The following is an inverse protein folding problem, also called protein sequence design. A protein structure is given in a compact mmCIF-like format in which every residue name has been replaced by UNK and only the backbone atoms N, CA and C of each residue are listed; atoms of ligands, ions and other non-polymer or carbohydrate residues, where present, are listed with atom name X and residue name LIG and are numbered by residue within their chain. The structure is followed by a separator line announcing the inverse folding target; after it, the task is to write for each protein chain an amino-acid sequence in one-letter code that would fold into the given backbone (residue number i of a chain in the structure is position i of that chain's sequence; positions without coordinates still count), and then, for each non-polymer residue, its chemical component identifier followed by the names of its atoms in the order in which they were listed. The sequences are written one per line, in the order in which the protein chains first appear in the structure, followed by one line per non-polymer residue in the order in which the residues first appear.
data_IF_337979251662
#
_entry.id   IF_337979251662
#
_cell.length_a   1.000
_cell.length_b   1.000
_cell.length_c   1.000
_cell.angle_alpha   90.00
_cell.angle_beta   90.00
_cell.angle_gamma   90.00
#
_symmetry.space_group_name_H-M   'P 1'
#
loop_
_entity.id
_entity.type
_entity.pdbx_description
1 polymer ?
#
# COMPACT_ATOMS: atom_id res chain seq x y z
N UNK A 1 -13.68 18.03 47.72
CA UNK A 1 -12.90 19.17 47.28
C UNK A 1 -12.08 19.10 45.95
N UNK A 2 -12.71 19.38 44.60
CA UNK A 2 -11.89 19.51 43.68
C UNK A 2 -12.21 20.22 42.94
N UNK A 3 -11.91 21.18 42.77
CA UNK A 3 -11.98 22.61 41.32
C UNK A 3 -11.15 22.37 40.44
N UNK A 4 -11.67 21.65 39.68
CA UNK A 4 -11.59 22.03 38.12
C UNK A 4 -11.68 22.90 37.30
N UNK A 5 -10.92 23.65 37.17
CA UNK A 5 -10.77 25.53 36.57
C UNK A 5 -11.03 24.93 35.51
N UNK A 6 -12.03 24.96 34.54
CA UNK A 6 -11.79 25.22 33.27
C UNK A 6 -11.68 26.21 32.60
N UNK A 7 -10.49 26.16 31.91
CA UNK A 7 -9.90 27.29 30.89
C UNK A 7 -10.44 27.99 30.27
N UNK A 8 -11.32 28.54 30.00
CA UNK A 8 -12.18 29.16 28.95
C UNK A 8 -11.29 29.91 27.85
N UNK A 9 -11.76 29.41 26.50
CA UNK A 9 -11.02 30.12 25.55
C UNK A 9 -11.05 31.39 25.45
N UNK A 10 -9.87 32.23 25.28
CA UNK A 10 -10.02 33.44 24.80
C UNK A 10 -10.53 33.31 23.66
N UNK A 11 -11.18 34.15 23.92
CA UNK A 11 -12.33 34.86 21.96
C UNK A 11 -12.08 35.70 21.56
N UNK A 12 -10.87 35.57 20.83
CA UNK A 12 -10.25 36.45 19.89
C UNK A 12 -10.92 37.30 19.41
N UNK A 13 -12.35 37.89 19.35
CA UNK A 13 -12.94 38.41 18.99
C UNK A 13 -12.31 40.10 19.17
N UNK A 14 -11.33 40.69 18.25
CA UNK A 14 -10.94 41.73 18.83
C UNK A 14 -11.73 42.67 16.93
N UNK A 15 -12.43 43.05 17.42
CA UNK A 15 -13.50 43.65 16.40
C UNK A 15 -12.61 45.02 16.67
N UNK A 16 -11.64 45.01 15.89
CA UNK A 16 -11.29 46.65 15.60
C UNK A 16 -12.19 46.80 14.57
N UNK A 17 -13.13 48.21 15.24
CA UNK A 17 -13.77 48.56 14.42
C UNK A 17 -12.75 49.76 13.70
N UNK A 18 -11.98 49.46 13.04
CA UNK A 18 -11.56 50.44 11.75
C UNK A 18 -12.77 51.86 11.37
N UNK A 19 -13.19 52.11 12.53
CA UNK A 19 -14.01 53.25 11.67
C UNK A 19 -13.70 53.47 10.88
N UNK A 20 -14.44 53.10 9.35
CA UNK A 20 -14.23 53.24 8.28
C UNK A 20 -13.91 55.34 8.06
N UNK A 21 -12.96 55.16 8.16
CA UNK A 21 -12.85 57.12 7.75
C UNK A 21 -12.66 56.44 5.77
N UNK A 22 -13.54 57.07 4.60
CA UNK A 22 -13.64 56.68 3.92
C UNK A 22 -12.23 57.18 2.88
N UNK A 23 -10.65 56.46 3.07
CA UNK A 23 -10.14 56.65 2.16
C UNK A 23 -10.64 56.10 0.73
N UNK A 24 -10.64 57.15 0.11
CA UNK A 24 -11.10 57.20 -1.52
C UNK A 24 -10.01 57.05 -2.29
N UNK A 25 -10.36 55.67 -2.87
CA UNK A 25 -9.32 54.94 -3.83
C UNK A 25 -8.80 55.92 -4.41
N UNK A 26 -7.75 56.43 -4.22
CA UNK A 26 -6.80 57.22 -4.92
C UNK A 26 -5.47 56.62 -4.95
N UNK A 27 -5.04 55.77 -6.39
CA UNK A 27 -4.48 54.44 -5.90
C UNK A 27 -3.01 55.14 -6.17
N UNK A 28 -3.01 56.59 -6.06
CA UNK A 28 -1.33 57.32 -6.13
C UNK A 28 -1.35 58.21 -4.85
N UNK A 29 -0.12 57.40 -4.58
CA UNK A 29 0.58 57.74 -3.00
C UNK A 29 1.22 59.09 -4.20
N UNK A 30 0.31 60.62 -3.82
CA UNK A 30 0.80 61.50 -4.19
C UNK A 30 2.60 61.97 -3.95
N UNK A 31 3.33 62.67 -4.92
CA UNK A 31 4.92 62.86 -4.20
C UNK A 31 4.75 63.74 -3.54
N UNK A 32 6.25 63.81 -2.59
CA UNK A 32 6.07 64.89 -1.52
C UNK A 32 5.97 66.36 -2.37
N UNK A 33 6.37 66.40 -3.07
CA UNK A 33 6.39 67.73 -3.92
C UNK A 33 4.91 68.29 -4.48
N UNK A 34 4.28 67.29 -4.89
CA UNK A 34 2.92 67.79 -5.14
C UNK A 34 1.77 67.37 -4.54
N UNK A 35 2.06 67.14 -3.07
CA UNK A 35 1.30 66.94 -1.73
C UNK A 35 1.44 68.34 -1.44
N UNK A 36 2.88 68.77 -1.37
CA UNK A 36 3.16 70.13 -0.86
C UNK A 36 2.50 70.76 -2.03
N UNK A 37 2.35 71.38 -2.45
CA UNK A 37 1.99 72.09 -3.97
C UNK A 37 0.13 72.26 -3.63
N UNK A 38 0.03 70.93 -3.16
CA UNK A 38 -1.75 70.91 -2.79
C UNK A 38 -1.94 71.62 -1.82
N UNK A 39 -0.96 71.61 -0.63
CA UNK A 39 -1.63 72.55 0.45
C UNK A 39 -1.41 73.69 0.55
N UNK A 40 -0.59 73.89 -0.20
CA UNK A 40 0.17 75.35 -0.36
C UNK A 40 -1.36 76.01 -1.27
N UNK A 41 -1.88 75.35 -2.12
CA UNK A 41 -2.90 76.12 -2.94
C UNK A 41 -3.76 75.83 -2.33
N UNK A 42 -4.69 74.80 -1.47
CA UNK A 42 -5.62 74.50 -0.86
C UNK A 42 -6.25 74.99 0.65
N UNK A 43 -5.07 74.92 1.00
CA UNK A 43 -4.94 75.33 2.75
C UNK A 43 -4.66 76.93 2.39
N UNK A 44 -5.46 77.88 3.18
CA UNK A 44 -5.40 78.64 3.97
C UNK A 44 -4.01 78.90 4.60
N UNK A 45 -2.72 78.70 4.17
CA UNK A 45 -1.89 78.83 4.97
C UNK A 45 -1.55 80.23 5.42
N UNK A 46 -1.44 80.62 6.84
CA UNK A 46 -0.85 81.62 7.10
C UNK A 46 0.57 82.07 6.74
N UNK A 47 0.76 83.47 5.93
CA UNK A 47 1.82 83.82 5.16
C UNK A 47 3.33 83.71 6.18
N UNK A 48 3.28 83.50 7.39
CA UNK A 48 3.90 83.55 8.25
C UNK A 48 4.64 81.66 8.79
N UNK A 49 3.75 81.09 7.24
CA UNK A 49 4.41 79.14 7.82
C UNK A 49 5.78 78.46 7.54
N UNK A 50 6.35 78.42 8.24
CA UNK A 50 7.64 77.33 8.33
C UNK A 50 7.87 76.65 6.99
N UNK A 51 8.01 76.80 6.12
CA UNK A 51 8.00 75.78 4.83
C UNK A 51 8.59 74.78 5.40
N UNK A 52 9.96 74.61 6.15
CA UNK A 52 10.72 73.18 6.31
C UNK A 52 9.60 72.23 7.72
N UNK A 53 8.95 72.92 8.34
CA UNK A 53 7.79 72.42 9.20
C UNK A 53 6.81 71.56 8.21
N UNK A 54 6.23 72.02 7.22
CA UNK A 54 5.02 71.77 6.64
C UNK A 54 5.61 70.79 5.87
N UNK A 55 6.99 70.72 5.00
CA UNK A 55 7.15 69.46 4.12
C UNK A 55 7.74 68.40 4.96
N UNK A 56 7.71 68.53 6.25
CA UNK A 56 8.27 67.56 7.46
C UNK A 56 7.00 66.87 7.79
N UNK A 57 5.41 67.50 8.17
CA UNK A 57 4.28 66.95 8.38
C UNK A 57 3.64 66.34 7.49
N UNK A 58 3.93 67.12 6.33
CA UNK A 58 3.42 66.01 4.86
C UNK A 58 4.34 65.13 4.45
N UNK A 59 5.49 65.03 4.47
CA UNK A 59 6.51 63.93 4.74
C UNK A 59 6.34 62.53 5.87
N UNK A 60 5.89 62.96 7.03
CA UNK A 60 5.49 62.11 7.80
C UNK A 60 4.21 61.42 7.41
N UNK A 61 3.45 62.05 7.09
CA UNK A 61 1.69 61.81 6.84
C UNK A 61 2.31 60.44 5.58
N UNK A 62 2.27 61.21 4.45
CA UNK A 62 2.97 60.67 3.22
C UNK A 62 3.85 58.67 3.70
N UNK A 63 4.72 59.00 4.93
CA UNK A 63 5.36 57.65 5.47
C UNK A 63 4.63 56.62 6.06
N UNK A 64 2.95 57.45 6.84
CA UNK A 64 2.55 57.01 7.43
C UNK A 64 1.20 55.96 6.95
N UNK A 65 1.06 56.87 5.82
CA UNK A 65 0.08 56.32 4.89
C UNK A 65 0.83 54.84 4.09
N UNK A 66 2.09 55.04 3.75
CA UNK A 66 2.51 54.07 3.00
C UNK A 66 3.35 52.82 3.83
N UNK A 67 2.89 53.04 5.32
CA UNK A 67 3.22 52.36 6.04
C UNK A 67 1.60 51.21 6.27
N UNK A 68 0.54 51.80 6.61
CA UNK A 68 -0.61 51.49 6.77
C UNK A 68 -0.76 50.25 5.78
N UNK A 69 -0.96 51.34 4.27
CA UNK A 69 -0.92 50.45 2.77
C UNK A 69 -0.25 49.38 2.95
N UNK A 70 1.40 49.17 3.04
CA UNK A 70 2.13 48.04 3.27
C UNK A 70 1.16 47.10 4.15
N UNK A 71 0.61 47.51 5.01
CA UNK A 71 0.67 46.42 6.48
C UNK A 71 -0.98 46.19 5.95
N UNK A 72 -1.79 46.88 5.29
CA UNK A 72 -3.03 46.33 4.60
C UNK A 72 -3.24 45.35 3.56
N UNK A 73 -1.86 45.07 2.32
CA UNK A 73 -1.69 44.31 1.28
C UNK A 73 -1.20 43.08 2.24
N UNK A 74 0.04 43.58 2.86
CA UNK A 74 0.46 41.54 3.93
C UNK A 74 -0.79 41.37 4.51
N UNK A 75 -1.60 41.75 5.44
CA UNK A 75 -2.47 41.55 5.50
C UNK A 75 -3.58 40.63 4.80
N UNK A 76 -3.82 41.19 3.65
CA UNK A 76 -4.41 40.57 2.57
C UNK A 76 -3.86 39.01 1.93
N UNK A 77 -2.48 39.34 1.57
CA UNK A 77 -1.82 38.32 1.21
C UNK A 77 -1.52 37.29 2.33
N UNK A 78 -1.38 37.36 3.66
CA UNK A 78 -1.70 36.38 4.40
C UNK A 78 -3.40 35.83 4.85
N UNK A 79 -3.82 36.54 4.58
CA UNK A 79 -5.60 35.84 4.34
C UNK A 79 -5.77 34.87 2.66
N UNK A 80 -5.44 35.54 2.10
CA UNK A 80 -5.02 34.70 0.71
C UNK A 80 -3.87 33.30 1.00
N UNK A 81 -3.33 33.37 1.50
CA UNK A 81 -2.05 32.19 2.03
C UNK A 81 -3.06 31.28 2.95
N UNK A 82 -4.13 31.53 3.82
CA UNK A 82 -4.54 30.64 5.02
C UNK A 82 -5.73 30.19 4.08
N UNK A 83 -6.68 31.02 3.37
CA UNK A 83 -7.74 30.21 2.40
C UNK A 83 -6.69 28.96 1.44
N UNK A 84 -5.78 29.06 0.45
CA UNK A 84 -4.94 28.75 0.11
C UNK A 84 -5.23 26.88 0.87
N UNK A 85 -4.42 27.21 1.81
CA UNK A 85 -3.92 26.36 3.08
C UNK A 85 -5.11 25.32 3.35
N UNK A 86 -6.32 26.24 3.89
CA UNK A 86 -7.27 25.38 4.14
C UNK A 86 -8.23 24.70 2.63
N UNK A 87 -8.30 25.10 2.01
CA UNK A 87 -8.89 24.50 0.45
C UNK A 87 -7.64 23.35 0.07
N UNK A 88 -6.84 23.61 0.47
CA UNK A 88 -5.69 22.28 0.39
C UNK A 88 -6.18 20.65 1.45
N UNK A 89 -6.24 21.38 2.89
CA UNK A 89 -6.44 20.60 3.56
C UNK A 89 -8.03 20.19 3.38
N UNK A 90 -9.00 20.65 2.94
CA UNK A 90 -10.10 20.14 2.80
C UNK A 90 -9.85 19.49 1.39
N UNK A 91 -9.03 19.71 0.18
CA UNK A 91 -8.57 18.27 -0.26
C UNK A 91 -8.09 17.23 -0.12
N UNK A 92 -7.13 16.98 0.57
CA UNK A 92 -6.20 16.36 1.02
C UNK A 92 -6.63 15.28 1.68
N UNK A 93 -7.68 16.01 2.57
CA UNK A 93 -8.20 15.17 3.76
C UNK A 93 -9.01 14.21 3.66
N UNK A 94 -10.18 14.01 2.56
CA UNK A 94 -10.82 13.15 2.25
C UNK A 94 -9.66 12.05 1.29
N UNK A 95 -9.02 12.55 0.16
CA UNK A 95 -8.01 11.87 -0.45
C UNK A 95 -7.33 10.63 0.83
N UNK A 96 -6.61 11.37 1.53
CA UNK A 96 -5.82 10.68 2.79
C UNK A 96 -6.42 9.69 3.60
N UNK A 97 -7.95 9.89 3.66
CA UNK A 97 -8.70 8.68 4.30
C UNK A 97 -9.30 7.82 3.18
N UNK A 98 -9.55 7.87 1.80
CA UNK A 98 -9.79 6.87 1.32
C UNK A 98 -8.55 5.75 0.82
N UNK A 99 -7.49 6.38 0.87
CA UNK A 99 -6.06 5.38 0.76
C UNK A 99 -5.85 4.91 1.85
N UNK A 100 -5.90 5.67 2.68
CA UNK A 100 -6.54 4.58 4.19
C UNK A 100 -7.22 3.11 4.54
N UNK A 101 -8.44 3.73 4.24
CA UNK A 101 -9.34 2.22 3.71
C UNK A 101 -9.27 1.73 2.88
N UNK A 102 -8.51 1.70 1.82
CA UNK A 102 -8.09 1.25 0.72
C UNK A 102 -6.97 0.11 1.13
N UNK A 103 -6.17 0.98 1.65
CA UNK A 103 -4.77 -0.07 2.40
C UNK A 103 -5.47 -1.05 3.77
N UNK A 104 -6.26 -0.37 4.70
CA UNK A 104 -6.68 -1.24 5.12
C UNK A 104 -7.84 -2.64 4.77
N UNK A 105 -8.55 -2.66 3.57
CA UNK A 105 -9.28 -3.57 2.99
C UNK A 105 -8.10 -4.53 2.09
N UNK A 106 -6.90 -4.23 1.29
CA UNK A 106 -5.39 -4.51 0.94
C UNK A 106 -5.40 -5.53 2.06
N UNK A 107 -5.24 -5.29 3.45
CA UNK A 107 -3.97 -5.31 4.62
C UNK A 107 -5.21 -7.10 4.94
N UNK A 108 -6.56 -6.97 4.36
CA UNK A 108 -7.32 -7.93 5.16
C UNK A 108 -7.24 -8.58 4.22
N UNK A 109 -7.28 -8.31 2.95
CA UNK A 109 -7.60 -9.39 1.68
C UNK A 109 -6.00 -10.16 1.45
N UNK A 110 -4.82 -9.40 2.16
CA UNK A 110 -3.65 -10.28 2.30
C UNK A 110 -3.61 -11.09 3.25
N UNK A 111 -4.13 -10.97 4.02
CA UNK A 111 -4.39 -12.11 5.65
C UNK A 111 -5.01 -13.53 4.88
N UNK A 112 -6.25 -12.93 4.46
CA UNK A 112 -7.18 -14.02 4.25
C UNK A 112 -6.81 -14.51 2.84
N UNK A 113 -5.75 -14.26 1.96
CA UNK A 113 -4.91 -15.07 0.99
C UNK A 113 -3.71 -15.49 1.36
N UNK A 114 -3.17 -14.94 2.85
CA UNK A 114 -2.16 -15.99 3.73
C UNK A 114 -2.51 -17.14 3.85
N UNK A 115 -3.88 -17.11 4.66
CA UNK A 115 -4.09 -18.20 5.24
C UNK A 115 -5.28 -19.58 4.68
N UNK A 116 -5.56 -18.87 3.35
CA UNK A 116 -5.96 -19.47 2.64
C UNK A 116 -4.38 -20.38 1.66
N UNK A 117 -3.52 -19.99 1.36
CA UNK A 117 -2.49 -20.60 0.85
C UNK A 117 -1.70 -21.53 2.31
N UNK A 118 -1.47 -21.38 3.18
CA UNK A 118 -1.30 -21.99 4.26
C UNK A 118 -2.26 -23.24 4.58
N UNK A 119 -3.28 -23.46 4.26
CA UNK A 119 -4.11 -24.17 4.27
C UNK A 119 -4.56 -25.23 2.82
N UNK A 120 -4.08 -24.39 1.83
CA UNK A 120 -3.59 -25.75 0.93
C UNK A 120 -2.34 -26.20 0.72
N UNK A 121 -1.05 -25.16 1.12
CA UNK A 121 -0.01 -26.52 1.61
C UNK A 121 0.01 -26.96 2.51
N UNK A 122 -0.49 -26.88 3.81
CA UNK A 122 -1.23 -28.29 4.77
C UNK A 122 -1.53 -29.51 3.88
N UNK A 123 -2.92 -29.09 3.37
CA UNK A 123 -3.45 -30.11 2.62
C UNK A 123 -2.58 -31.21 1.38
N UNK A 124 -1.74 -30.50 0.86
CA UNK A 124 -0.58 -30.95 0.16
C UNK A 124 -0.02 -31.78 0.69
N UNK A 125 0.56 -30.88 1.81
CA UNK A 125 1.60 -32.09 2.36
C UNK A 125 1.06 -33.36 3.11
N UNK A 126 -0.36 -33.22 3.59
CA UNK A 126 -0.92 -34.57 3.89
C UNK A 126 -1.25 -35.26 2.87
N UNK A 127 -1.68 -35.37 1.51
CA UNK A 127 -1.69 -35.79 0.69
C UNK A 127 -0.32 -36.54 -0.05
N UNK A 128 0.59 -35.58 0.08
CA UNK A 128 2.19 -36.23 -0.48
C UNK A 128 2.41 -37.32 0.93
N UNK A 129 2.19 -37.54 2.19
CA UNK A 129 1.90 -38.22 3.04
C UNK A 129 1.39 -39.48 2.78
N UNK A 130 -0.04 -39.43 2.83
CA UNK A 130 -1.06 -39.90 2.47
C UNK A 130 -0.35 -40.98 1.03
N UNK A 131 0.17 -40.47 0.12
CA UNK A 131 0.61 -40.68 -1.16
C UNK A 131 1.80 -41.93 -0.90
N UNK A 132 2.71 -41.18 0.43
CA UNK A 132 3.97 -42.13 0.26
C UNK A 132 3.70 -43.58 1.20
N UNK A 133 2.66 -43.37 1.82
CA UNK A 133 1.98 -44.41 3.15
C UNK A 133 1.45 -45.37 1.77
N UNK A 134 1.12 -45.35 0.72
CA UNK A 134 -0.19 -45.59 -0.40
C UNK A 134 1.35 -46.76 -1.08
N UNK A 135 2.12 -45.79 -1.77
CA UNK A 135 3.42 -46.30 -2.13
C UNK A 135 3.91 -46.95 -1.35
N UNK A 136 4.53 -46.98 -0.06
CA UNK A 136 4.75 -48.30 0.66
C UNK A 136 3.99 -49.40 0.59
N UNK A 137 2.76 -49.18 1.10
CA UNK A 137 2.00 -50.68 1.06
C UNK A 137 1.77 -51.33 -0.28
N UNK A 138 1.77 -50.49 -1.49
CA UNK A 138 1.91 -51.07 -2.78
C UNK A 138 2.92 -52.00 -2.96
N UNK A 139 4.35 -51.54 -2.48
CA UNK A 139 5.55 -52.11 -2.67
C UNK A 139 5.21 -53.99 -1.83
N UNK A 140 4.89 -53.33 -0.42
CA UNK A 140 4.43 -54.50 0.44
C UNK A 140 3.66 -55.71 -0.48
N UNK A 141 2.51 -54.70 -1.13
CA UNK A 141 1.66 -55.91 -1.53
C UNK A 141 2.00 -56.55 -2.40
N UNK A 142 2.89 -55.91 -3.63
CA UNK A 142 3.76 -56.60 -4.95
C UNK A 142 4.77 -57.24 -4.68
N UNK A 143 5.25 -57.43 -3.28
CA UNK A 143 5.69 -58.89 -3.03
C UNK A 143 5.76 -59.97 -2.26
N UNK A 144 4.15 -59.54 -2.36
CA UNK A 144 3.31 -60.89 -1.56
C UNK A 144 3.11 -62.27 -2.16
N UNK A 145 2.97 -61.87 -3.95
CA UNK A 145 3.16 -63.01 -5.12
C UNK A 145 4.38 -63.46 -5.25
N UNK A 146 5.86 -62.88 -5.09
CA UNK A 146 7.10 -63.21 -4.87
C UNK A 146 7.36 -64.10 -3.90
N UNK A 147 7.02 -64.28 -2.79
CA UNK A 147 7.03 -64.39 -1.81
C UNK A 147 6.45 -66.19 -1.88
N UNK A 148 5.04 -66.01 -2.16
CA UNK A 148 4.21 -67.23 -2.49
C UNK A 148 4.98 -67.79 -3.72
N UNK A 149 5.05 -67.69 -4.93
CA UNK A 149 5.65 -68.46 -5.90
C UNK A 149 6.99 -68.79 -5.14
N UNK A 150 7.68 -68.60 -5.07
CA UNK A 150 8.94 -68.64 -4.47
C UNK A 150 8.53 -70.36 -3.37
N UNK A 151 7.68 -69.96 -2.54
CA UNK A 151 6.76 -71.52 -1.39
C UNK A 151 6.58 -72.37 -2.52
N UNK A 152 5.65 -71.68 -3.75
CA UNK A 152 4.99 -72.91 -4.57
C UNK A 152 6.07 -73.31 -5.46
N UNK A 153 6.96 -72.57 -5.62
CA UNK A 153 8.23 -73.74 -6.72
C UNK A 153 8.90 -74.29 -5.65
N UNK A 154 9.29 -73.97 -4.54
CA UNK A 154 9.66 -75.09 -3.24
C UNK A 154 9.10 -76.49 -2.79
N UNK A 155 7.93 -75.71 -3.19
CA UNK A 155 6.75 -77.05 -2.77
C UNK A 155 6.59 -78.40 -4.15
N UNK A 156 6.99 -77.48 -4.59
CA UNK A 156 6.79 -78.01 -6.35
C UNK A 156 7.92 -78.95 -6.85
N UNK A 157 9.19 -78.33 -5.98
CA UNK A 157 10.55 -79.42 -6.36
C UNK A 157 10.37 -80.41 -5.32
N UNK A 158 9.98 -80.11 -4.07
CA UNK A 158 9.54 -81.05 -3.43
C UNK A 158 8.57 -82.61 -3.68
N UNK A 159 7.78 -81.80 -4.28
CA UNK A 159 7.13 -83.05 -4.79
C UNK A 159 7.41 -83.65 -6.47
N UNK A 160 8.44 -82.78 -7.16
CA UNK A 160 9.11 -83.56 -8.40
C UNK A 160 9.96 -84.68 -7.57
N UNK A 161 10.89 -84.81 -6.70
CA UNK A 161 11.78 -85.22 -5.87
C UNK A 161 10.92 -86.56 -5.48
N UNK A 162 9.92 -86.44 -5.20
CA UNK A 162 9.05 -87.58 -4.96
C UNK A 162 8.76 -88.48 -5.61
N UNK A 163 8.49 -87.92 -7.12
CA UNK A 163 8.29 -88.81 -8.23
C UNK A 163 9.18 -89.46 -9.17
N UNK A 164 10.19 -88.81 -8.53
CA UNK A 164 11.73 -89.23 -9.07
C UNK A 164 12.20 -90.65 -9.42
N UNK A 165 11.39 -91.54 -8.22
CA UNK A 165 11.35 -93.09 -8.22
C UNK A 165 10.31 -93.72 -9.35
N UNK A 166 9.39 -93.29 -9.99
CA UNK A 166 8.27 -93.49 -11.00
C UNK A 166 8.99 -92.98 -12.80
N UNK A 167 9.30 -94.68 -13.59
CA UNK A 167 9.65 -94.16 -14.94
C UNK A 167 8.14 -94.23 -15.67
N UNK A 168 8.47 -93.17 -16.40
CA UNK A 168 8.41 -92.92 -17.58
C UNK A 168 8.45 -91.62 -18.94
N UNK A 169 8.63 -91.66 -20.21
CA UNK A 169 9.21 -90.71 -21.19
C UNK A 169 8.18 -90.49 -22.63
N UNK A 170 7.52 -89.90 -22.44
CA UNK A 170 6.48 -89.46 -24.13
C UNK A 170 5.89 -87.70 -23.27
N UNK A 171 6.07 -86.59 -23.67
CA UNK A 171 6.50 -86.42 -25.01
C UNK A 171 6.17 -84.30 -24.96
N UNK A 172 6.64 -84.20 -26.15
CA UNK A 172 6.67 -82.73 -26.27
C UNK A 172 4.83 -82.16 -26.45
N UNK A 173 4.17 -80.77 -26.35
CA UNK A 173 4.44 -79.52 -26.40
C UNK A 173 3.57 -78.79 -25.97
N UNK A 174 3.59 -77.56 -24.66
CA UNK A 174 2.80 -76.52 -25.25
C UNK A 174 3.67 -75.66 -24.53
N UNK A 175 4.58 -75.04 -25.18
CA UNK A 175 4.91 -73.43 -24.84
C UNK A 175 3.78 -72.56 -24.34
N UNK A 176 3.54 -72.07 -23.05
CA UNK A 176 2.75 -71.03 -22.25
C UNK A 176 3.48 -69.64 -22.67
N UNK A 177 3.35 -69.30 -23.41
CA UNK A 177 3.99 -67.71 -23.79
C UNK A 177 2.91 -66.92 -22.54
N UNK A 178 3.76 -66.39 -21.70
CA UNK A 178 3.32 -65.65 -21.34
C UNK A 178 4.42 -64.16 -21.08
N UNK A 179 4.50 -63.76 -22.16
CA UNK A 179 5.16 -62.81 -22.35
C UNK A 179 4.60 -62.00 -21.57
N UNK A 180 6.53 -61.22 -21.01
CA UNK A 180 6.19 -59.76 -19.65
C UNK A 180 5.39 -58.72 -20.54
N UNK A 181 4.24 -58.65 -19.96
CA UNK A 181 3.76 -56.97 -20.03
C UNK A 181 4.15 -56.35 -18.86
N UNK A 182 5.20 -56.05 -18.85
CA UNK A 182 6.38 -54.81 -18.18
C UNK A 182 7.10 -53.62 -19.31
N UNK A 183 6.15 -53.30 -19.80
CA UNK A 183 6.42 -52.47 -20.82
C UNK A 183 5.34 -51.17 -20.43
N UNK A 184 5.60 -50.22 -20.15
CA UNK A 184 4.43 -49.00 -20.15
C UNK A 184 3.70 -47.98 -19.22
N UNK A 185 4.82 -47.67 -18.27
CA UNK A 185 3.98 -46.98 -16.75
C UNK A 185 5.00 -46.17 -16.04
N UNK A 186 5.87 -45.92 -17.39
CA UNK A 186 7.16 -44.84 -16.68
C UNK A 186 6.83 -43.65 -17.76
N UNK A 187 6.10 -43.24 -18.25
CA UNK A 187 6.20 -42.15 -19.19
C UNK A 187 5.08 -40.68 -18.68
N UNK A 188 4.25 -40.95 -16.88
CA UNK A 188 3.75 -39.88 -16.54
C UNK A 188 4.24 -39.33 -15.19
N UNK A 189 5.10 -38.99 -14.98
CA UNK A 189 5.61 -38.04 -13.57
C UNK A 189 6.98 -37.12 -13.97
N UNK A 190 7.31 -36.13 -14.90
CA UNK A 190 8.02 -34.90 -15.06
C UNK A 190 7.29 -34.22 -13.69
N UNK A 191 8.01 -33.82 -12.85
CA UNK A 191 7.50 -33.32 -11.79
C UNK A 191 8.32 -32.14 -11.53
N UNK A 192 9.34 -32.00 -12.49
CA UNK A 192 10.50 -30.68 -12.25
C UNK A 192 9.95 -29.37 -13.55
N UNK A 193 8.47 -29.93 -14.28
CA UNK A 193 7.91 -28.64 -14.94
C UNK A 193 7.66 -27.24 -14.29
N UNK A 194 7.36 -27.51 -12.57
CA UNK A 194 6.78 -26.52 -11.90
C UNK A 194 7.87 -25.40 -11.51
N UNK A 195 8.50 -24.82 -12.48
CA UNK A 195 9.28 -23.89 -11.68
C UNK A 195 8.40 -22.36 -11.49
N UNK A 196 7.92 -22.52 -10.53
CA UNK A 196 7.36 -21.34 -9.45
C UNK A 196 7.80 -19.60 -9.68
N UNK A 197 8.78 -19.42 -10.54
CA UNK A 197 9.93 -18.32 -10.44
C UNK A 197 9.05 -17.52 -11.85
N UNK A 198 8.78 -16.23 -11.69
CA UNK A 198 8.67 -15.51 -12.95
C UNK A 198 10.02 -14.88 -13.43
N UNK A 199 10.11 -15.02 -14.72
CA UNK A 199 11.37 -14.77 -15.40
C UNK A 199 11.50 -12.83 -15.05
N UNK A 200 12.93 -12.64 -13.97
CA UNK A 200 13.19 -11.24 -14.19
C UNK A 200 13.42 -10.73 -15.65
N UNK A 201 12.70 -9.63 -15.80
CA UNK A 201 12.69 -8.31 -16.58
C UNK A 201 13.88 -7.62 -16.51
N UNK A 202 15.21 -7.88 -17.37
CA UNK A 202 16.09 -6.96 -17.37
C UNK A 202 15.48 -5.40 -18.30
#
# INVERSE_FOLDING_TARGET
MDDKRKRSKPDLNLCLKTQAFQEEPSNKLLALDEAMDFELKHVNIDPNVDLKKLRRTISNRLSAQRARNKRVDYIAELEKKVKNLEGRIAFDTPEIENEKDKYKMLKLEGQMLREQLDSVTDKSKLLTVEIEENKLELRRLKGLPKALKNEHDSRSIHLFDIERQGSNPYDESESTAWMDMDQGIDQYLNLDAMNFFPPKND
#
